data_IF_058585315122
#
_entry.id   IF_058585315122
#
_cell.length_a   1.000
_cell.length_b   1.000
_cell.length_c   1.000
_cell.angle_alpha   90.00
_cell.angle_beta   90.00
_cell.angle_gamma   90.00
#
_symmetry.space_group_name_H-M   'P 1'
#
loop_
_entity.id
_entity.type
_entity.pdbx_description
1 polymer ?
#
# COMPACT_ATOMS: atom_id res chain seq x y z
N UNK A 1 15.18 35.73 -54.87
CA UNK A 1 14.42 36.09 -52.98
C UNK A 1 14.63 35.12 -52.45
N UNK A 2 14.83 34.64 -51.76
CA UNK A 2 14.45 33.23 -50.53
C UNK A 2 15.82 32.08 -49.95
N UNK A 3 16.44 33.04 -49.10
CA UNK A 3 17.29 32.97 -48.68
C UNK A 3 17.46 31.33 -47.57
N UNK A 4 18.61 30.65 -47.47
CA UNK A 4 18.53 28.98 -46.76
C UNK A 4 18.57 29.09 -45.57
N UNK A 5 17.93 28.49 -44.93
CA UNK A 5 17.93 28.01 -43.72
C UNK A 5 19.92 27.33 -43.32
N UNK A 6 20.18 28.53 -42.47
CA UNK A 6 21.42 27.70 -42.26
C UNK A 6 21.31 26.85 -40.59
N UNK A 7 22.36 25.79 -40.78
CA UNK A 7 21.72 25.46 -39.49
C UNK A 7 22.77 25.31 -37.90
N UNK A 8 22.10 25.15 -37.38
CA UNK A 8 22.05 25.64 -35.84
C UNK A 8 22.77 24.49 -35.71
N UNK A 9 24.07 24.30 -35.23
CA UNK A 9 24.82 23.08 -34.43
C UNK A 9 24.30 22.87 -32.71
N UNK A 10 23.83 21.83 -32.69
CA UNK A 10 23.69 21.06 -31.38
C UNK A 10 25.01 20.43 -30.65
N UNK A 11 25.83 21.66 -29.38
CA UNK A 11 26.80 21.11 -29.28
C UNK A 11 26.61 20.70 -27.71
N UNK A 12 26.91 19.28 -27.73
CA UNK A 12 28.35 18.60 -26.97
C UNK A 12 27.64 18.72 -24.89
N UNK A 13 26.49 17.89 -24.72
CA UNK A 13 26.94 17.68 -23.51
C UNK A 13 27.82 16.79 -22.57
N UNK A 14 28.76 17.25 -21.88
CA UNK A 14 29.91 16.62 -21.14
C UNK A 14 28.91 15.48 -20.37
N UNK A 15 29.43 14.82 -19.84
CA UNK A 15 28.90 13.65 -18.91
C UNK A 15 29.77 13.78 -17.55
N UNK A 16 28.70 13.03 -16.81
CA UNK A 16 29.16 12.34 -15.56
C UNK A 16 29.92 12.98 -14.13
N UNK A 17 28.91 13.21 -13.18
CA UNK A 17 29.43 13.25 -11.37
C UNK A 17 28.04 13.83 -10.46
N UNK A 18 27.78 12.11 -10.05
CA UNK A 18 26.62 12.50 -9.25
C UNK A 18 27.30 13.04 -8.09
N UNK A 19 26.60 14.26 -7.81
CA UNK A 19 26.39 15.15 -6.55
C UNK A 19 25.22 15.94 -6.62
N UNK A 20 24.25 15.46 -5.35
CA UNK A 20 23.42 16.68 -4.97
C UNK A 20 23.70 17.63 -4.57
N UNK A 21 23.57 18.42 -5.82
CA UNK A 21 23.40 19.48 -5.60
C UNK A 21 22.84 20.32 -6.17
N UNK A 22 21.93 20.91 -4.93
CA UNK A 22 20.78 21.75 -5.28
C UNK A 22 20.57 23.34 -6.16
N UNK A 23 22.00 23.18 -6.24
CA UNK A 23 22.56 24.74 -7.09
C UNK A 23 22.00 24.23 -8.70
N UNK A 24 21.70 23.13 -8.89
CA UNK A 24 21.27 22.81 -10.47
C UNK A 24 19.45 23.69 -10.56
N UNK A 25 18.88 23.74 -9.31
CA UNK A 25 17.51 23.55 -9.42
C UNK A 25 17.30 25.45 -9.66
N UNK A 26 16.30 25.80 -10.52
CA UNK A 26 15.81 27.13 -10.81
C UNK A 26 16.07 28.18 -9.62
N UNK A 27 16.07 29.11 -9.09
CA UNK A 27 16.13 30.32 -8.42
C UNK A 27 14.64 29.99 -7.66
N UNK A 28 14.20 29.88 -6.81
CA UNK A 28 12.46 29.88 -6.05
C UNK A 28 12.07 28.22 -5.84
N UNK A 29 13.18 27.68 -6.74
CA UNK A 29 11.61 26.19 -6.50
C UNK A 29 11.91 25.51 -5.65
N UNK A 30 12.61 25.30 -4.71
CA UNK A 30 13.03 24.72 -2.91
C UNK A 30 11.72 25.60 -2.20
N UNK A 31 11.87 27.27 -2.40
CA UNK A 31 10.06 27.63 -1.79
C UNK A 31 9.00 27.24 -1.77
N UNK A 32 8.77 27.04 -2.83
CA UNK A 32 7.52 26.68 -3.53
C UNK A 32 7.20 24.61 -3.44
N UNK A 33 8.14 23.95 -3.82
CA UNK A 33 8.32 22.36 -3.62
C UNK A 33 9.10 21.75 -2.54
N UNK A 34 8.71 21.15 -1.57
CA UNK A 34 9.58 20.39 -0.71
C UNK A 34 9.83 19.18 -1.66
N UNK A 35 11.02 18.89 -2.20
CA UNK A 35 11.92 17.74 -2.96
C UNK A 35 11.52 16.29 -1.95
N UNK A 36 11.44 16.91 -0.68
CA UNK A 36 11.43 15.51 0.33
C UNK A 36 10.03 15.07 0.34
N UNK A 37 9.10 15.43 -0.16
CA UNK A 37 7.80 15.20 0.45
C UNK A 37 7.45 13.79 -0.18
N UNK A 38 6.25 12.70 0.58
CA UNK A 38 6.59 11.58 0.02
C UNK A 38 5.01 11.69 -0.56
N UNK A 39 4.98 10.60 -1.79
CA UNK A 39 3.97 11.75 -2.12
C UNK A 39 2.77 10.34 -2.67
N UNK A 40 3.47 9.14 -2.07
CA UNK A 40 2.47 7.86 -1.55
C UNK A 40 0.99 8.43 -1.38
N UNK A 41 -0.13 7.73 -2.06
CA UNK A 41 -1.20 7.61 -1.41
C UNK A 41 -2.38 6.79 -1.22
N UNK A 42 -1.93 5.70 -1.94
CA UNK A 42 -2.51 4.41 -1.80
C UNK A 42 -3.12 3.59 -0.92
N UNK A 43 -3.58 2.86 -0.12
CA UNK A 43 -4.12 1.89 0.60
C UNK A 43 -4.00 0.39 -0.10
N UNK A 44 -2.88 -0.27 0.87
CA UNK A 44 -2.73 -1.70 0.24
C UNK A 44 -3.25 -2.78 1.24
N UNK A 45 -4.42 -3.54 1.14
CA UNK A 45 -5.16 -4.34 2.55
C UNK A 45 -4.50 -5.72 1.81
N UNK A 46 -3.97 -6.48 2.85
CA UNK A 46 -3.88 -7.96 2.82
C UNK A 46 -5.43 -8.74 3.25
N UNK A 47 -5.26 -9.29 2.61
CA UNK A 47 -6.94 -10.08 2.76
C UNK A 47 -6.37 -11.79 2.62
N UNK A 48 -6.19 -11.83 4.14
CA UNK A 48 -6.41 -13.27 4.34
C UNK A 48 -7.59 -14.17 4.00
N UNK A 49 -6.65 -15.60 3.16
CA UNK A 49 -7.67 -16.28 2.99
C UNK A 49 -7.29 -17.76 3.44
N UNK A 50 -8.39 -18.57 3.92
CA UNK A 50 -7.92 -19.83 4.13
C UNK A 50 -9.14 -20.89 3.32
N UNK A 51 -8.79 -21.65 2.87
CA UNK A 51 -9.27 -22.90 1.44
C UNK A 51 -10.66 -21.73 1.13
N UNK A 52 -10.24 -21.52 0.23
CA UNK A 52 -11.35 -19.82 -0.36
C UNK A 52 -12.51 -19.18 0.46
N UNK A 53 -12.12 -18.67 1.79
CA UNK A 53 -13.18 -18.25 2.56
C UNK A 53 -12.20 -17.47 3.57
N UNK A 54 -12.79 -16.18 3.01
CA UNK A 54 -11.93 -14.60 3.73
C UNK A 54 -11.71 -14.66 5.50
N UNK A 55 -11.23 -14.47 6.01
CA UNK A 55 -10.96 -13.99 7.72
C UNK A 55 -12.10 -13.27 7.76
N UNK A 56 -12.72 -13.34 8.86
CA UNK A 56 -13.63 -12.68 9.37
C UNK A 56 -13.56 -11.23 9.31
N UNK A 57 -12.39 -11.07 9.83
CA UNK A 57 -11.52 -9.07 10.11
C UNK A 57 -11.47 -8.18 8.21
N UNK A 58 -11.44 -9.27 7.31
CA UNK A 58 -11.09 -8.63 5.68
C UNK A 58 -12.51 -8.02 5.81
N UNK A 59 -13.91 -7.86 6.04
CA UNK A 59 -14.55 -6.78 4.92
C UNK A 59 -14.12 -5.71 6.56
N UNK A 60 -14.34 -5.58 7.27
CA UNK A 60 -14.35 -4.36 8.34
C UNK A 60 -12.80 -3.82 7.77
N UNK A 61 -11.48 -4.53 7.39
CA UNK A 61 -10.46 -3.78 7.17
C UNK A 61 -10.22 -3.05 5.45
N UNK A 62 -11.30 -4.26 4.84
CA UNK A 62 -11.48 -2.92 3.34
C UNK A 62 -12.48 -2.01 3.53
N UNK A 63 -13.40 -1.91 4.74
CA UNK A 63 -13.85 -0.96 5.06
C UNK A 63 -13.16 0.20 5.45
N UNK A 64 -12.84 -0.51 6.39
CA UNK A 64 -11.81 1.15 6.70
C UNK A 64 -10.41 1.71 5.73
N UNK A 65 -9.93 0.91 4.92
CA UNK A 65 -9.25 0.86 3.67
C UNK A 65 -9.71 2.02 2.79
N UNK A 66 -11.13 1.73 2.43
CA UNK A 66 -11.78 2.83 2.14
C UNK A 66 -12.03 3.94 2.33
N UNK A 67 -12.46 3.87 3.76
CA UNK A 67 -12.78 5.17 4.62
C UNK A 67 -11.26 5.97 5.04
N UNK A 68 -10.28 5.49 4.88
CA UNK A 68 -8.85 6.38 4.81
C UNK A 68 -8.54 6.51 3.21
N UNK A 69 -8.71 5.91 2.11
CA UNK A 69 -8.82 6.14 0.99
C UNK A 69 -9.46 7.77 0.08
N UNK A 70 -8.98 8.44 -0.44
CA UNK A 70 -9.23 9.48 -1.31
C UNK A 70 -8.84 9.13 -2.73
N UNK A 71 -8.26 8.20 -2.74
CA UNK A 71 -7.95 7.60 -4.12
C UNK A 71 -7.84 5.95 -4.26
N UNK A 72 -7.63 4.93 -5.10
CA UNK A 72 -7.77 3.69 -4.78
C UNK A 72 -7.39 2.75 -4.05
N UNK A 73 -8.20 2.09 -3.78
CA UNK A 73 -7.95 1.04 -2.68
C UNK A 73 -7.68 -0.38 -3.51
N UNK A 74 -6.09 -0.47 -2.77
CA UNK A 74 -5.62 -1.86 -3.56
C UNK A 74 -5.53 -3.30 -2.51
N UNK A 75 -5.96 -4.01 -3.17
CA UNK A 75 -6.06 -5.41 -1.89
C UNK A 75 -4.96 -6.52 -2.55
N UNK A 76 -4.68 -6.96 -2.04
CA UNK A 76 -3.88 -8.59 -2.39
C UNK A 76 -4.48 -9.62 -1.52
N UNK A 77 -4.84 -10.77 -2.25
CA UNK A 77 -5.18 -12.17 -1.69
C UNK A 77 -4.27 -13.00 -2.62
N UNK A 78 -3.99 -14.16 -1.73
CA UNK A 78 -3.10 -15.31 -2.16
C UNK A 78 -3.47 -16.49 -2.33
N UNK A 79 -3.24 -17.31 -3.09
CA UNK A 79 -4.34 -18.71 -3.58
C UNK A 79 -4.45 -19.19 -4.67
N UNK A 80 -4.67 -20.29 -4.96
CA UNK A 80 -4.97 -21.07 -6.09
C UNK A 80 -6.66 -20.30 -6.95
N UNK A 81 -7.28 -21.46 -7.76
CA UNK A 81 -8.37 -20.42 -8.35
C UNK A 81 -9.75 -20.53 -7.55
N UNK A 82 -9.50 -20.88 -6.14
CA UNK A 82 -10.51 -20.49 -5.43
C UNK A 82 -11.02 -19.47 -4.63
N UNK A 83 -9.69 -18.39 -4.69
CA UNK A 83 -9.95 -16.68 -4.57
C UNK A 83 -10.99 -16.20 -6.05
N UNK A 84 -10.91 -16.71 -6.79
CA UNK A 84 -11.63 -16.38 -7.91
C UNK A 84 -13.33 -15.88 -7.41
N UNK A 85 -13.67 -16.87 -6.33
CA UNK A 85 -15.23 -17.26 -5.90
C UNK A 85 -15.77 -15.84 -4.96
N UNK A 86 -13.97 -15.27 -4.52
CA UNK A 86 -14.52 -14.24 -3.81
C UNK A 86 -14.29 -12.51 -4.63
N UNK A 87 -14.19 -12.57 -5.43
CA UNK A 87 -14.25 -11.05 -6.01
C UNK A 87 -15.26 -10.64 -6.18
N UNK A 88 -16.42 -11.17 -6.43
CA UNK A 88 -17.68 -9.85 -5.96
C UNK A 88 -17.50 -9.49 -4.98
N UNK A 89 -17.67 -10.13 -3.57
CA UNK A 89 -17.38 -9.76 -2.37
C UNK A 89 -16.72 -8.40 -2.28
N UNK A 90 -15.27 -9.22 -2.54
CA UNK A 90 -13.75 -7.52 -2.37
C UNK A 90 -14.49 -6.73 -2.78
N UNK A 91 -14.96 -6.69 -4.20
CA UNK A 91 -15.20 -5.37 -4.87
C UNK A 91 -16.22 -5.03 -4.21
N UNK A 92 -17.50 -5.85 -3.69
CA UNK A 92 -18.56 -4.83 -3.34
C UNK A 92 -18.23 -4.54 -1.90
N UNK A 93 -16.77 -4.54 -1.13
CA UNK A 93 -16.23 -3.79 0.00
C UNK A 93 -15.49 -2.78 -0.37
N UNK A 94 -15.35 -2.37 -1.73
CA UNK A 94 -14.85 -0.84 -1.79
C UNK A 94 -13.32 -1.16 -2.41
N UNK A 95 -13.07 -2.75 -3.01
CA UNK A 95 -11.49 -2.49 -3.22
C UNK A 95 -11.90 -2.33 -5.15
N UNK A 96 -10.63 -1.42 -5.59
CA UNK A 96 -10.63 -1.07 -7.06
C UNK A 96 -9.74 -2.01 -8.06
N UNK A 97 -8.44 -2.72 -7.41
CA UNK A 97 -7.61 -3.61 -7.98
C UNK A 97 -7.37 -4.53 -7.15
N UNK A 98 -7.60 -5.98 -7.40
CA UNK A 98 -7.14 -6.92 -6.51
C UNK A 98 -6.30 -7.42 -7.49
N UNK A 99 -4.83 -7.76 -6.56
CA UNK A 99 -3.70 -8.48 -6.97
C UNK A 99 -4.15 -9.99 -6.59
N UNK A 100 -4.88 -10.71 -7.36
CA UNK A 100 -4.41 -12.08 -7.18
C UNK A 100 -3.18 -12.68 -6.84
N UNK A 101 -2.61 -13.13 -6.10
CA UNK A 101 -1.18 -13.75 -5.54
C UNK A 101 -0.93 -15.37 -6.03
N UNK A 102 -0.74 -15.63 -7.57
CA UNK A 102 -0.38 -17.12 -7.28
C UNK A 102 1.31 -17.93 -7.40
N UNK A 103 1.06 -18.79 -7.25
CA UNK A 103 1.98 -19.70 -6.90
C UNK A 103 1.66 -21.28 -7.27
N UNK A 104 2.70 -22.00 -7.92
CA UNK A 104 2.19 -23.49 -7.28
C UNK A 104 1.88 -24.00 -6.53
N UNK A 105 2.88 -23.64 -5.43
CA UNK A 105 2.79 -24.43 -3.94
C UNK A 105 1.89 -23.57 -3.53
N UNK A 106 0.49 -23.71 -2.64
CA UNK A 106 -0.30 -22.48 -2.10
C UNK A 106 0.04 -22.95 -0.88
N UNK A 107 0.83 -23.59 -0.12
CA UNK A 107 1.50 -23.47 0.94
C UNK A 107 1.55 -21.52 1.32
N UNK A 108 1.62 -21.72 2.71
CA UNK A 108 2.01 -20.31 3.47
C UNK A 108 2.99 -20.29 3.24
N UNK A 109 4.31 -19.39 2.76
CA UNK A 109 5.85 -18.67 2.62
C UNK A 109 5.99 -17.45 3.21
N UNK A 110 5.70 -17.16 4.51
CA UNK A 110 5.98 -16.38 4.76
C UNK A 110 6.63 -14.76 4.44
N UNK A 111 7.87 -15.36 4.12
CA UNK A 111 9.13 -14.23 3.41
C UNK A 111 8.50 -13.78 2.03
N UNK A 112 8.12 -15.26 1.21
CA UNK A 112 7.77 -14.93 -0.32
C UNK A 112 6.73 -14.10 -0.45
N UNK A 113 5.53 -14.18 0.74
CA UNK A 113 4.48 -13.74 0.55
C UNK A 113 4.69 -12.23 0.63
N UNK A 114 5.73 -11.82 1.99
CA UNK A 114 5.54 -10.28 2.13
C UNK A 114 6.82 -9.44 1.18
N UNK A 115 7.69 -10.21 0.37
CA UNK A 115 8.69 -9.93 -0.80
C UNK A 115 7.32 -9.49 -1.79
N UNK A 116 6.68 -10.52 -2.16
CA UNK A 116 5.66 -10.27 -3.05
C UNK A 116 3.98 -9.10 -3.26
N UNK A 117 3.66 -9.00 -1.83
CA UNK A 117 3.09 -7.80 -1.34
C UNK A 117 4.29 -6.26 -1.38
N UNK A 118 5.57 -6.56 -0.74
CA UNK A 118 6.19 -5.28 -1.29
C UNK A 118 6.39 -4.83 -2.29
N UNK A 119 6.61 -5.62 -3.60
CA UNK A 119 6.55 -5.26 -5.20
C UNK A 119 5.33 -4.68 -5.83
N UNK A 120 3.82 -5.20 -4.79
CA UNK A 120 2.74 -4.91 -4.92
C UNK A 120 2.55 -3.31 -4.63
N UNK A 121 3.11 -2.91 -3.42
CA UNK A 121 3.11 -1.89 -2.42
C UNK A 121 3.84 -1.13 -2.90
N UNK A 122 4.99 -0.92 -3.64
CA UNK A 122 5.97 -0.30 -4.43
C UNK A 122 5.62 0.03 -5.86
N UNK A 123 4.69 -0.84 -6.85
CA UNK A 123 3.87 -0.69 -7.92
C UNK A 123 3.07 0.30 -7.65
N UNK A 124 2.52 0.35 -6.66
CA UNK A 124 1.07 1.15 -6.61
C UNK A 124 1.11 2.20 -5.61
N UNK A 125 2.81 2.51 -4.91
CA UNK A 125 2.81 3.63 -4.37
C UNK A 125 2.10 3.54 -3.15
N UNK A 126 1.85 2.75 -2.71
CA UNK A 126 0.78 2.51 -1.19
C UNK A 126 1.55 3.03 0.23
N UNK A 127 1.08 4.30 0.24
CA UNK A 127 1.19 4.88 1.85
C UNK A 127 0.58 4.31 3.29
N UNK A 128 -0.68 3.21 2.59
CA UNK A 128 -0.64 2.19 4.43
C UNK A 128 -0.79 0.96 3.75
N UNK A 129 -0.41 0.15 4.34
CA UNK A 129 -0.21 -1.21 4.46
C UNK A 129 -1.48 -1.62 5.63
N UNK A 130 -2.27 -2.32 5.55
CA UNK A 130 -3.45 -3.43 6.37
C UNK A 130 -3.48 -4.59 6.13
N UNK A 131 -3.36 -4.85 7.55
CA UNK A 131 -3.25 -6.24 7.85
C UNK A 131 -4.39 -6.83 8.85
N UNK A 132 -4.59 -8.11 8.27
CA UNK A 132 -5.89 -8.45 9.56
C UNK A 132 -4.61 -9.10 11.14
N UNK A 133 -5.67 -8.42 12.34
CA UNK A 133 -5.05 -9.09 13.63
C UNK A 133 -5.40 -10.49 14.28
N UNK A 134 -4.39 -11.23 13.07
CA UNK A 134 -4.37 -12.42 13.34
C UNK A 134 -2.80 -13.21 13.49
N UNK A 135 -2.37 -14.17 13.79
CA UNK A 135 -1.07 -14.84 14.08
C UNK A 135 0.08 -14.42 12.20
N UNK A 136 -0.93 -14.50 11.09
CA UNK A 136 -0.68 -14.70 9.64
C UNK A 136 -0.40 -12.84 9.36
N UNK A 137 -1.52 -12.65 9.77
CA UNK A 137 -1.26 -10.81 9.67
C UNK A 137 -0.23 -10.19 10.36
N UNK A 138 -0.01 -10.39 11.62
CA UNK A 138 1.25 -10.00 12.37
C UNK A 138 2.26 -10.20 11.66
N UNK A 139 2.50 -11.63 11.51
CA UNK A 139 4.12 -12.10 11.12
C UNK A 139 3.86 -11.26 9.43
N UNK A 140 3.16 -11.22 8.67
CA UNK A 140 3.05 -10.47 7.44
C UNK A 140 3.85 -9.42 7.88
N UNK A 141 2.83 -8.52 8.36
CA UNK A 141 2.86 -7.05 8.41
C UNK A 141 4.59 -6.62 9.30
N UNK A 142 5.37 -7.71 9.93
CA UNK A 142 6.46 -7.57 10.70
C UNK A 142 7.41 -7.70 9.48
N UNK A 143 7.36 -8.20 8.57
CA UNK A 143 8.19 -8.86 7.34
C UNK A 143 8.06 -7.73 6.57
N UNK A 144 6.90 -7.16 6.35
CA UNK A 144 6.66 -6.44 5.24
C UNK A 144 7.57 -4.62 6.04
N UNK A 145 7.27 -4.37 7.14
CA UNK A 145 7.69 -3.20 8.04
C UNK A 145 9.13 -3.39 8.08
N UNK A 146 9.98 -4.52 7.94
CA UNK A 146 11.17 -4.93 8.22
C UNK A 146 11.89 -4.71 6.27
N UNK A 147 11.18 -5.19 5.50
CA UNK A 147 11.77 -5.22 4.37
C UNK A 147 11.33 -3.68 3.72
N UNK A 148 10.25 -2.94 3.83
CA UNK A 148 10.41 -0.92 4.29
C UNK A 148 10.97 -0.40 4.46
N UNK A 149 11.76 -0.89 5.83
CA UNK A 149 11.98 0.07 6.56
C UNK A 149 11.10 0.81 7.62
N UNK A 150 10.03 0.50 7.59
CA UNK A 150 9.00 1.64 7.95
C UNK A 150 8.41 1.35 9.58
N UNK A 151 7.40 2.30 10.00
CA UNK A 151 6.88 2.01 11.30
C UNK A 151 5.99 0.81 11.71
N UNK A 152 5.81 0.43 12.48
CA UNK A 152 4.17 -0.39 12.53
C UNK A 152 3.64 -0.25 13.65
N UNK A 153 1.96 -0.25 13.47
CA UNK A 153 1.13 -0.14 14.14
C UNK A 153 0.82 -1.38 15.13
N UNK A 154 0.20 -2.35 15.54
CA UNK A 154 -0.09 -3.67 15.91
C UNK A 154 -0.86 -3.42 16.85
N UNK A 155 -2.54 -3.77 16.32
CA UNK A 155 -3.70 -3.74 17.25
C UNK A 155 -4.76 -2.37 17.72
N UNK A 156 -4.45 -0.92 16.68
CA UNK A 156 -5.03 0.32 17.18
C UNK A 156 -6.34 0.54 17.22
N UNK A 157 -6.97 1.05 17.66
CA UNK A 157 -8.43 1.18 17.74
C UNK A 157 -8.96 1.92 17.16
N UNK A 158 -7.65 2.99 16.40
CA UNK A 158 -8.51 4.17 15.38
C UNK A 158 -6.89 4.04 14.58
N UNK A 159 -7.45 4.62 13.53
CA UNK A 159 -6.38 5.23 12.07
C UNK A 159 -7.26 6.32 11.42
N UNK A 160 -6.45 7.04 11.02
CA UNK A 160 -6.78 8.02 10.49
C UNK A 160 -5.77 9.23 9.92
N UNK A 161 -5.76 9.72 8.50
CA UNK A 161 -4.67 10.43 8.03
C UNK A 161 -4.92 11.78 8.88
N UNK A 162 -3.82 12.84 9.06
CA UNK A 162 -4.23 14.08 10.01
C UNK A 162 -3.14 14.89 9.20
N UNK A 163 -3.26 15.99 8.52
CA UNK A 163 -2.60 16.90 8.14
C UNK A 163 -1.82 16.02 6.97
N UNK A 164 -2.04 15.26 6.03
CA UNK A 164 -1.22 14.53 5.53
C UNK A 164 -0.17 13.35 5.65
N UNK A 165 -0.30 13.02 7.23
CA UNK A 165 0.22 11.89 8.36
C UNK A 165 -0.17 10.97 8.38
N UNK A 166 -0.34 9.56 8.64
CA UNK A 166 -0.57 8.74 9.27
C UNK A 166 -0.91 8.53 10.96
N UNK A 167 -2.24 8.61 11.30
CA UNK A 167 -2.37 8.78 12.62
C UNK A 167 -2.68 7.38 13.05
N UNK A 168 -2.63 6.95 13.94
CA UNK A 168 -3.07 5.42 14.97
C UNK A 168 -3.40 5.86 16.28
N UNK A 169 -4.36 5.22 17.07
CA UNK A 169 -4.92 5.57 18.28
C UNK A 169 -4.76 4.33 19.12
N UNK A 170 -3.98 4.07 20.32
CA UNK A 170 -3.79 2.90 21.05
C UNK A 170 -4.21 2.46 22.05
N UNK A 171 -4.79 2.08 22.20
CA UNK A 171 -5.27 1.50 23.74
C UNK A 171 -4.33 0.77 24.68
N UNK A 172 -3.60 1.26 25.61
CA UNK A 172 -3.23 0.47 26.24
C UNK A 172 -3.37 0.19 27.53
N UNK A 173 -4.89 -0.12 27.83
CA UNK A 173 -5.45 -0.55 29.20
C UNK A 173 -6.04 0.74 29.78
N UNK A 174 -5.23 1.77 30.35
CA UNK A 174 -5.63 2.62 31.28
C UNK A 174 -6.07 4.37 30.69
N UNK A 175 -4.97 4.17 29.40
CA UNK A 175 -4.37 5.32 28.48
C UNK A 175 -4.78 4.94 26.73
N UNK A 176 -5.05 5.92 25.98
CA UNK A 176 -4.80 5.37 25.05
C UNK A 176 -4.00 6.80 24.01
N UNK A 177 -2.96 6.34 23.45
CA UNK A 177 -1.59 6.58 22.82
C UNK A 177 -2.55 7.12 21.69
N UNK A 178 -1.64 8.08 21.21
CA UNK A 178 -1.81 8.44 19.69
C UNK A 178 -0.37 8.40 19.13
N UNK A 179 -0.05 7.35 18.12
CA UNK A 179 0.91 6.92 17.30
C UNK A 179 1.21 7.71 16.60
N UNK A 180 1.47 8.67 15.51
CA UNK A 180 2.23 9.40 14.05
C UNK A 180 3.53 8.22 13.55
N UNK A 181 3.37 7.91 12.64
CA UNK A 181 3.60 7.55 11.32
C UNK A 181 5.06 8.89 10.73
N UNK A 182 6.20 8.24 10.84
CA UNK A 182 7.45 9.85 10.46
C UNK A 182 7.92 9.23 9.06
N UNK A 183 7.23 7.79 8.68
CA UNK A 183 7.52 7.69 7.20
C UNK A 183 6.35 7.14 6.59
N UNK A 184 6.41 6.41 5.17
CA UNK A 184 5.77 5.59 4.50
C UNK A 184 6.77 4.26 3.82
N UNK A 185 5.73 3.24 3.43
CA UNK A 185 4.39 2.58 3.69
C UNK A 185 4.19 2.81 5.40
N UNK A 186 3.17 3.09 6.11
CA UNK A 186 2.67 3.05 7.83
C UNK A 186 2.00 1.67 7.50
N UNK A 187 2.78 0.71 7.77
CA UNK A 187 2.51 -0.54 8.45
C UNK A 187 1.29 -0.50 10.09
N UNK A 188 0.32 -1.38 9.58
CA UNK A 188 -0.64 -0.60 10.46
C UNK A 188 -1.95 -2.59 10.34
N UNK A 189 -1.76 -2.93 11.92
CA UNK A 189 -2.96 -4.25 12.04
C UNK A 189 -4.12 -3.68 12.75
N UNK A 190 -5.62 -3.01 12.52
CA UNK A 190 -6.29 -2.21 13.62
C UNK A 190 -6.89 -3.48 14.48
N UNK A 191 -6.93 -3.27 16.07
CA UNK A 191 -7.99 -4.20 16.55
C UNK A 191 -9.24 -4.17 15.98
N UNK A 192 -9.54 -6.11 16.38
CA UNK A 192 -11.07 -6.30 16.07
C UNK A 192 -12.02 -5.41 16.24
N UNK A 193 -12.07 -4.65 17.24
CA UNK A 193 -12.96 -3.74 17.98
C UNK A 193 -12.99 -2.23 17.32
N UNK A 194 -11.82 -2.41 16.89
CA UNK A 194 -11.21 -0.66 16.21
C UNK A 194 -11.99 -1.04 14.22
N UNK A 195 -12.46 -1.80 14.09
CA UNK A 195 -12.44 -2.67 12.99
C UNK A 195 -14.35 -1.56 12.77
N UNK A 196 -14.50 -0.25 11.64
CA UNK A 196 -15.88 -0.52 10.90
C UNK A 196 -16.69 -1.86 10.67
N UNK A 197 -17.90 -1.24 10.89
CA UNK A 197 -19.06 -2.55 10.37
C UNK A 197 -18.94 -2.53 9.18
N UNK A 198 -18.64 -3.49 8.28
CA UNK A 198 -18.68 -4.12 6.58
C UNK A 198 -20.04 -3.27 6.29
N UNK A 199 -19.20 -2.45 4.83
CA UNK A 199 -20.18 -1.75 4.09
C UNK A 199 -20.17 -2.31 2.64
N UNK A 200 -21.23 -2.74 2.55
CA UNK A 200 -21.38 -3.76 0.86
C UNK A 200 -22.27 -3.12 -0.22
N UNK A 201 -21.75 -2.60 -1.16
CA UNK A 201 -21.90 -1.74 -2.64
C UNK A 201 -22.25 -3.15 -3.68
N UNK A 202 -23.41 -3.33 -3.34
CA UNK A 202 -23.71 -4.35 -4.49
C UNK A 202 -23.51 -3.99 -5.50
N UNK A 203 -23.05 -5.00 -6.63
CA UNK A 203 -22.68 -4.62 -8.09
C UNK A 203 -21.67 -3.69 -8.81
N UNK A 204 -20.91 -2.94 -7.40
CA UNK A 204 -19.55 -2.42 -7.43
C UNK A 204 -18.51 -3.76 -8.46
N UNK A 205 -18.04 -3.07 -9.54
CA UNK A 205 -17.20 -3.39 -10.15
C UNK A 205 -15.37 -3.11 -9.64
N UNK A 206 -14.61 -4.23 -10.00
CA UNK A 206 -12.98 -3.51 -9.68
C UNK A 206 -12.15 -4.28 -10.71
N UNK A 207 -10.82 -4.07 -10.94
CA UNK A 207 -10.28 -4.76 -12.01
C UNK A 207 -9.57 -5.78 -10.82
N UNK A 208 -9.30 -7.01 -11.42
CA UNK A 208 -8.34 -8.32 -10.84
C UNK A 208 -6.89 -8.21 -11.72
N UNK A 209 -6.01 -8.04 -11.31
CA UNK A 209 -4.34 -8.14 -11.71
C UNK A 209 -4.24 -9.69 -11.24
N UNK A 210 -3.90 -10.59 -12.17
CA UNK A 210 -2.81 -12.28 -11.18
C UNK A 210 -1.60 -11.84 -11.48
N UNK A 211 -1.02 -12.21 -10.46
CA UNK A 211 0.16 -12.02 -10.23
C UNK A 211 0.88 -12.96 -10.06
N UNK A 212 1.45 -13.40 -10.76
CA UNK A 212 2.91 -14.97 -10.03
C UNK A 212 3.83 -14.50 -8.88
N UNK A 213 4.08 -14.76 -8.39
CA UNK A 213 5.35 -14.71 -7.37
C UNK A 213 6.32 -16.02 -7.36
N UNK A 214 7.49 -16.05 -6.85
CA UNK A 214 8.27 -16.50 -6.77
C UNK A 214 8.68 -16.56 -5.00
N UNK A 215 9.28 -18.18 -5.24
CA UNK A 215 9.71 -18.44 -3.75
C UNK A 215 10.82 -18.25 -3.21
N UNK A 216 11.30 -17.49 -2.53
CA UNK A 216 13.07 -16.87 -1.60
C UNK A 216 12.96 -18.56 -1.21
#
# INVERSE_FOLDING_TARGET
>A
MSEGCSGGSCSTCPGGSGSDNSDRLPPGMLEHYDLNKDTRKGVLAFIQTKEGIMDASAAGILTLARDLSDDRVFATAFGGIEVKDLFKEIFSLGVDTLYHMRNRDPAYHPVSWASAMMEVAERVNAAILLFPDTGVGEELASLCAAEADAGICVRCVNLRIEEGTVAAEKDLGEDTFKIRFASRPAVVIPSSDGLPSPVYESGRKGTVINRPYSLR
#
